data_IF_442901480636
#
_entry.id   IF_442901480636
#
_cell.length_a   1.000
_cell.length_b   1.000
_cell.length_c   1.000
_cell.angle_alpha   90.00
_cell.angle_beta   90.00
_cell.angle_gamma   90.00
#
_symmetry.space_group_name_H-M   'P 1'
#
loop_
_entity.id
_entity.type
_entity.pdbx_description
1 polymer ?
#
# COMPACT_ATOMS: atom_id res chain seq x y z
N UNK A 1 -7.02 -30.69 5.73
CA UNK A 1 -6.00 -29.92 5.68
C UNK A 1 -5.20 -28.80 6.73
N UNK A 2 -4.13 -29.00 7.36
CA UNK A 2 -3.55 -28.08 8.07
C UNK A 2 -3.47 -26.68 7.71
N UNK A 3 -4.30 -25.65 8.42
CA UNK A 3 -4.14 -24.28 7.92
C UNK A 3 -2.54 -24.17 7.96
N UNK A 4 -1.75 -23.60 6.65
CA UNK A 4 -0.94 -22.92 7.43
C UNK A 4 -1.24 -21.61 7.85
N UNK A 5 -0.67 -20.99 8.45
CA UNK A 5 -0.02 -19.65 9.38
C UNK A 5 1.16 -18.83 9.58
N UNK A 6 1.28 -17.15 9.57
CA UNK A 6 2.05 -16.62 9.78
C UNK A 6 2.12 -15.99 11.19
N UNK A 7 3.73 -16.06 12.04
CA UNK A 7 3.92 -15.55 12.83
C UNK A 7 4.02 -14.14 13.28
N UNK A 8 3.63 -13.10 13.86
CA UNK A 8 3.63 -11.57 14.03
C UNK A 8 4.47 -11.88 15.28
N UNK A 9 5.74 -11.40 14.78
CA UNK A 9 6.74 -10.83 16.30
C UNK A 9 6.22 -9.44 16.92
N UNK A 10 5.79 -9.65 17.79
CA UNK A 10 5.16 -8.30 19.01
C UNK A 10 4.20 -7.46 18.42
N UNK A 11 3.17 -8.62 17.62
CA UNK A 11 1.90 -8.13 17.03
C UNK A 11 2.23 -7.15 15.66
N UNK A 12 3.60 -7.54 15.30
CA UNK A 12 3.89 -6.45 13.95
C UNK A 12 4.26 -7.78 12.52
N UNK A 13 3.99 -7.22 11.77
CA UNK A 13 4.57 -7.68 10.33
C UNK A 13 5.71 -6.85 10.01
N UNK A 14 7.00 -8.09 9.75
CA UNK A 14 8.38 -7.53 9.33
C UNK A 14 8.58 -7.47 7.83
N UNK A 15 8.49 -6.72 7.21
CA UNK A 15 9.28 -6.72 6.20
C UNK A 15 10.36 -7.56 5.42
N UNK A 16 10.71 -8.22 4.74
CA UNK A 16 11.75 -9.14 4.58
C UNK A 16 12.74 -8.45 2.76
N UNK A 17 13.34 -7.57 2.66
CA UNK A 17 13.92 -6.90 1.19
C UNK A 17 15.10 -7.72 1.16
N UNK A 18 15.52 -8.39 1.87
CA UNK A 18 16.54 -8.83 1.73
C UNK A 18 17.04 -10.11 0.32
N UNK A 19 16.21 -10.68 -0.32
CA UNK A 19 15.94 -11.15 -1.60
C UNK A 19 14.67 -10.62 -2.63
N UNK A 20 14.31 -9.61 -2.03
CA UNK A 20 13.18 -8.88 -3.16
C UNK A 20 13.36 -8.35 -3.98
N UNK A 21 13.19 -8.92 -5.36
CA UNK A 21 13.44 -8.74 -6.89
C UNK A 21 12.72 -7.51 -7.30
N UNK A 22 12.77 -6.67 -8.13
CA UNK A 22 12.02 -6.08 -8.70
C UNK A 22 10.38 -6.39 -8.76
N UNK A 23 9.69 -5.92 -8.73
CA UNK A 23 8.37 -6.02 -8.80
C UNK A 23 7.23 -5.36 -9.91
N UNK A 24 7.06 -5.75 -10.81
CA UNK A 24 6.10 -5.33 -11.81
C UNK A 24 5.03 -5.19 -11.39
N UNK A 25 4.01 -4.27 -11.92
CA UNK A 25 2.22 -4.16 -11.12
C UNK A 25 1.58 -3.76 -12.72
N UNK A 26 0.72 -4.34 -13.06
CA UNK A 26 -0.43 -3.66 -13.95
C UNK A 26 -1.65 -3.08 -12.73
N UNK A 27 -1.93 -2.26 -12.96
CA UNK A 27 -2.80 -1.15 -11.72
C UNK A 27 -3.87 -0.93 -13.42
N UNK A 28 -4.99 -0.91 -12.38
CA UNK A 28 -6.49 -0.72 -12.99
C UNK A 28 -7.20 0.51 -11.97
N UNK A 29 -7.71 1.35 -12.86
CA UNK A 29 -8.54 2.85 -11.67
C UNK A 29 -10.27 2.43 -12.86
N UNK A 30 -11.05 2.02 -12.09
CA UNK A 30 -12.13 1.82 -12.39
C UNK A 30 -13.35 2.73 -12.10
N UNK A 31 -14.02 3.65 -12.62
CA UNK A 31 -15.10 4.63 -12.49
C UNK A 31 -16.78 3.87 -12.58
N UNK A 32 -17.67 3.68 -12.18
CA UNK A 32 -18.93 3.62 -12.28
C UNK A 32 -19.70 4.47 -11.75
N UNK A 33 -21.04 4.78 -12.55
CA UNK A 33 -21.68 6.20 -12.25
C UNK A 33 -23.46 5.15 -12.05
N UNK A 34 -23.74 5.74 -10.88
CA UNK A 34 -25.22 4.80 -10.77
C UNK A 34 -25.02 3.38 -10.06
N UNK A 35 -26.10 2.53 -10.55
CA UNK A 35 -26.35 1.05 -9.89
C UNK A 35 -26.20 0.62 -10.84
N UNK A 36 -25.50 1.02 -11.74
CA UNK A 36 -25.17 0.24 -13.20
C UNK A 36 -23.89 -0.45 -13.12
N UNK A 37 -23.63 -1.67 -13.33
CA UNK A 37 -22.49 -2.07 -13.28
C UNK A 37 -21.58 -1.70 -14.96
N UNK A 38 -22.09 -0.49 -15.65
CA UNK A 38 -21.51 -0.35 -16.84
C UNK A 38 -20.58 0.84 -16.11
N UNK A 39 -19.14 0.78 -16.88
CA UNK A 39 -17.97 1.00 -16.72
C UNK A 39 -17.86 2.57 -17.11
N UNK A 40 -17.97 3.63 -16.65
CA UNK A 40 -18.06 5.06 -17.36
C UNK A 40 -16.55 5.66 -17.75
N UNK A 41 -15.47 5.31 -17.02
CA UNK A 41 -13.99 5.40 -17.25
C UNK A 41 -12.98 4.41 -16.61
N UNK A 42 -12.19 4.27 -17.21
CA UNK A 42 -10.86 3.34 -16.84
C UNK A 42 -9.76 3.99 -17.11
N UNK A 43 -9.06 3.83 -16.43
CA UNK A 43 -7.39 4.07 -16.08
C UNK A 43 -6.66 2.81 -16.25
N UNK A 44 -5.71 2.52 -17.08
CA UNK A 44 -4.91 1.42 -16.64
C UNK A 44 -3.47 1.52 -17.10
N UNK A 45 -2.10 1.50 -16.27
CA UNK A 45 -1.25 1.87 -16.03
C UNK A 45 0.01 0.44 -15.54
N UNK A 46 1.31 0.47 -15.86
CA UNK A 46 2.15 -0.28 -15.23
C UNK A 46 3.30 0.67 -14.56
N UNK A 47 3.48 0.06 -13.09
CA UNK A 47 4.21 0.30 -12.34
C UNK A 47 5.55 -0.88 -12.05
N UNK A 48 6.46 -0.30 -11.95
CA UNK A 48 7.87 -0.77 -11.71
C UNK A 48 8.61 -0.51 -10.80
N UNK A 49 8.61 -2.02 -9.36
CA UNK A 49 9.32 -0.83 -8.14
C UNK A 49 11.05 -1.65 -8.19
N UNK A 50 11.87 -1.01 -8.37
CA UNK A 50 13.40 -1.76 -7.99
C UNK A 50 13.55 -1.15 -6.28
N UNK A 51 14.49 -2.20 -5.60
CA UNK A 51 14.14 -1.72 -4.32
C UNK A 51 16.07 -1.90 -3.94
N UNK A 52 16.71 -1.28 -3.71
CA UNK A 52 18.06 -1.03 -3.45
C UNK A 52 17.82 -1.06 -1.55
N UNK A 53 18.80 -1.61 -0.58
CA UNK A 53 19.08 -1.91 0.87
C UNK A 53 19.86 -0.61 0.74
N UNK A 54 19.84 0.42 2.15
CA UNK A 54 20.72 1.05 2.72
C UNK A 54 20.96 0.68 4.04
N UNK A 55 21.56 1.51 4.55
CA UNK A 55 22.28 1.27 5.83
C UNK A 55 21.15 0.99 7.21
N UNK A 56 20.41 2.37 6.83
CA UNK A 56 18.93 2.22 7.91
C UNK A 56 17.60 2.21 6.95
N UNK A 57 17.84 2.19 5.63
CA UNK A 57 16.81 2.35 4.93
C UNK A 57 16.59 1.67 3.92
N UNK A 58 15.80 1.95 2.70
CA UNK A 58 15.26 1.16 1.09
C UNK A 58 15.15 2.37 0.44
N UNK A 59 15.57 2.38 -0.67
CA UNK A 59 15.62 3.29 -1.94
C UNK A 59 14.64 2.39 -2.63
N UNK A 60 13.58 3.15 -3.24
CA UNK A 60 12.70 2.52 -3.97
C UNK A 60 12.35 3.39 -5.25
N UNK A 61 13.26 2.42 -6.40
CA UNK A 61 13.20 3.80 -7.47
C UNK A 61 11.90 3.02 -8.41
N UNK A 62 10.37 3.87 -8.54
CA UNK A 62 9.24 3.33 -8.91
C UNK A 62 9.10 3.95 -9.79
N UNK A 63 9.21 3.30 -10.99
CA UNK A 63 9.16 3.72 -12.62
C UNK A 63 6.94 3.56 -13.00
N UNK A 64 6.39 3.95 -13.21
CA UNK A 64 5.14 4.00 -14.24
C UNK A 64 5.16 4.38 -15.90
N UNK A 65 4.50 3.60 -16.72
CA UNK A 65 4.69 3.29 -17.69
C UNK A 65 3.42 2.84 -18.11
N UNK A 66 3.28 2.63 -20.03
CA UNK A 66 2.02 1.98 -20.70
C UNK A 66 0.56 2.83 -19.95
N UNK A 67 0.71 3.81 -20.06
CA UNK A 67 -0.72 4.50 -19.46
C UNK A 67 -1.72 4.31 -20.80
N UNK A 68 -3.02 3.77 -20.44
CA UNK A 68 -3.77 3.22 -21.42
C UNK A 68 -5.22 4.01 -20.87
N UNK A 69 -5.72 5.03 -21.02
CA UNK A 69 -7.40 5.23 -21.29
C UNK A 69 -8.91 4.30 -22.00
N UNK A 70 -9.49 3.92 -20.96
CA UNK A 70 -10.71 3.09 -21.66
C UNK A 70 -10.17 2.27 -22.36
N UNK A 71 -9.10 1.60 -22.59
CA UNK A 71 -8.49 0.48 -23.40
C UNK A 71 -7.91 0.72 -24.67
N UNK A 72 -7.43 2.09 -24.69
CA UNK A 72 -6.67 2.54 -25.62
C UNK A 72 -5.49 3.38 -25.44
N UNK A 73 -4.41 3.52 -26.37
CA UNK A 73 -3.42 4.46 -26.14
C UNK A 73 -3.79 6.04 -26.29
N UNK A 74 -3.29 6.78 -25.13
CA UNK A 74 -3.47 8.31 -25.41
C UNK A 74 -3.72 9.10 -26.40
N UNK A 75 -4.74 9.07 -27.20
CA UNK A 75 -5.05 9.80 -27.99
C UNK A 75 -5.43 11.39 -28.03
N UNK A 76 -6.22 11.42 -27.00
CA UNK A 76 -6.85 12.54 -27.03
C UNK A 76 -5.69 13.86 -26.50
N UNK A 77 -6.14 15.08 -26.35
CA UNK A 77 -4.96 16.09 -25.72
C UNK A 77 -4.22 16.11 -24.32
N UNK A 78 -5.38 15.84 -23.62
CA UNK A 78 -5.28 15.45 -22.19
C UNK A 78 -5.10 14.45 -21.78
N UNK A 79 -4.90 12.75 -22.77
CA UNK A 79 -4.32 12.07 -22.02
C UNK A 79 -2.93 11.51 -22.77
N UNK A 80 -2.13 12.60 -24.03
CA UNK A 80 -1.20 13.25 -24.15
C UNK A 80 -0.78 13.81 -23.19
N UNK A 81 -0.76 14.71 -22.86
CA UNK A 81 -0.28 15.74 -22.09
C UNK A 81 0.10 15.06 -20.18
N UNK A 82 -1.27 14.29 -19.95
CA UNK A 82 -1.47 13.08 -18.53
C UNK A 82 0.48 12.25 -18.83
N UNK A 83 -0.03 11.64 -19.88
CA UNK A 83 1.52 10.87 -20.17
C UNK A 83 2.46 11.68 -20.34
N UNK A 84 2.77 12.67 -21.21
CA UNK A 84 4.22 13.36 -21.29
C UNK A 84 4.39 13.75 -19.64
N UNK A 85 3.73 14.43 -18.94
CA UNK A 85 3.92 14.77 -17.37
C UNK A 85 4.11 13.63 -16.86
N UNK A 86 3.66 12.42 -17.40
CA UNK A 86 4.25 11.79 -15.88
C UNK A 86 5.42 11.02 -16.38
N UNK A 87 5.80 11.07 -17.50
CA UNK A 87 7.29 10.72 -17.84
C UNK A 87 8.21 11.77 -17.29
N UNK A 88 8.13 12.76 -17.27
CA UNK A 88 8.68 13.73 -16.69
C UNK A 88 9.19 13.65 -15.23
N UNK A 89 7.59 12.78 -14.46
CA UNK A 89 7.46 12.88 -13.04
C UNK A 89 8.46 11.74 -12.61
N UNK A 90 8.02 10.37 -13.30
CA UNK A 90 8.91 9.14 -13.44
C UNK A 90 9.75 8.81 -14.16
N UNK A 91 11.12 8.01 -13.40
CA UNK A 91 10.22 7.44 -12.53
C UNK A 91 11.23 8.00 -10.92
N UNK A 92 10.18 7.76 -10.06
CA UNK A 92 10.86 8.93 -8.79
C UNK A 92 11.72 7.91 -7.35
N UNK A 93 12.47 8.52 -7.34
CA UNK A 93 12.98 7.69 -6.13
C UNK A 93 13.19 8.34 -5.00
N UNK A 94 12.31 7.28 -3.75
CA UNK A 94 12.02 7.42 -2.89
C UNK A 94 12.77 6.80 -1.55
N UNK A 95 12.97 7.07 -0.94
CA UNK A 95 13.40 6.84 0.28
C UNK A 95 12.15 6.24 1.50
N UNK A 96 12.65 5.10 2.23
CA UNK A 96 11.42 4.59 2.90
C UNK A 96 12.03 3.78 4.11
N UNK A 97 11.58 3.98 5.49
CA UNK A 97 11.74 3.05 6.71
C UNK A 97 11.66 1.82 6.20
N UNK A 98 12.01 0.73 7.58
CA UNK A 98 11.83 -0.64 7.82
C UNK A 98 10.26 -1.12 7.58
N UNK A 99 9.49 -0.12 8.22
CA UNK A 99 8.18 -0.32 7.68
C UNK A 99 7.51 0.19 6.53
N UNK A 100 8.25 0.23 5.50
CA UNK A 100 7.80 1.24 4.11
C UNK A 100 7.16 2.08 4.17
N UNK A 101 7.69 3.24 5.23
CA UNK A 101 7.11 4.20 5.51
C UNK A 101 7.88 5.26 4.55
N UNK A 102 7.09 6.20 3.67
CA UNK A 102 7.77 7.28 3.03
C UNK A 102 8.11 8.29 3.87
N UNK A 103 9.76 9.01 3.24
CA UNK A 103 10.56 9.60 4.01
C UNK A 103 11.02 11.00 3.18
N UNK A 104 11.46 10.76 1.92
CA UNK A 104 11.66 12.01 1.00
C UNK A 104 11.51 11.01 -0.48
N UNK A 105 11.37 12.43 -1.31
CA UNK A 105 12.07 11.98 -2.30
C UNK A 105 13.58 12.70 -3.12
N UNK A 106 14.28 11.45 -2.98
CA UNK A 106 15.78 11.87 -3.24
C UNK A 106 16.40 12.29 -4.52
N UNK A 107 15.34 12.17 -5.76
CA UNK A 107 15.96 12.67 -7.04
C UNK A 107 14.96 14.07 -7.52
N UNK A 108 14.34 14.79 -6.73
CA UNK A 108 13.40 15.73 -6.78
C UNK A 108 14.76 17.16 -7.92
N UNK A 109 15.63 17.15 -7.55
CA UNK A 109 16.59 17.89 -8.74
C UNK A 109 16.64 17.39 -9.70
N UNK A 110 16.62 15.96 -10.09
CA UNK A 110 16.57 15.59 -11.62
C UNK A 110 15.27 15.75 -12.08
N UNK A 111 14.02 15.27 -11.34
CA UNK A 111 12.76 15.93 -12.16
C UNK A 111 12.92 17.62 -12.49
N UNK A 112 13.28 17.90 -11.65
CA UNK A 112 13.19 19.69 -11.98
C UNK A 112 13.82 19.78 -13.07
N UNK A 113 15.67 19.43 -12.72
CA UNK A 113 15.98 20.73 -13.59
C UNK A 113 16.81 19.54 -14.98
N UNK A 114 16.92 18.45 -14.71
CA UNK A 114 16.68 17.48 -15.91
C UNK A 114 15.94 16.66 -16.76
N UNK A 115 14.64 17.15 -16.37
CA UNK A 115 13.44 16.42 -17.12
C UNK A 115 12.76 17.48 -17.37
N UNK A 116 12.16 18.21 -16.31
CA UNK A 116 11.10 19.41 -16.20
C UNK A 116 11.66 20.06 -17.14
N UNK A 117 12.37 20.86 -17.16
CA UNK A 117 13.46 22.28 -17.57
C UNK A 117 13.81 21.68 -19.49
N UNK A 118 14.43 20.75 -19.33
CA UNK A 118 14.92 20.09 -20.89
C UNK A 118 13.83 19.80 -21.43
N UNK A 119 12.22 19.40 -21.21
CA UNK A 119 11.23 19.30 -22.18
C UNK A 119 10.53 20.48 -22.30
N UNK A 120 10.43 20.86 -21.31
CA UNK A 120 9.64 22.38 -21.08
C UNK A 120 9.18 23.30 -22.45
N UNK A 121 10.35 23.45 -23.06
CA UNK A 121 9.93 24.08 -24.82
C UNK A 121 9.44 23.04 -25.84
N UNK A 122 10.12 21.80 -25.48
CA UNK A 122 9.19 20.95 -26.49
C UNK A 122 7.73 20.75 -26.22
N UNK A 123 7.43 20.55 -24.53
CA UNK A 123 6.07 20.56 -24.54
C UNK A 123 4.95 21.68 -24.93
N UNK A 124 5.94 22.92 -24.41
CA UNK A 124 4.84 24.38 -24.94
C UNK A 124 4.79 24.71 -26.15
N UNK A 125 5.63 23.70 -27.46
CA UNK A 125 5.47 24.11 -29.01
C UNK A 125 4.34 22.68 -29.14
N UNK A 126 4.66 21.67 -28.54
CA UNK A 126 3.65 20.58 -29.29
C UNK A 126 2.12 21.09 -28.89
N UNK A 127 1.85 21.71 -28.25
CA UNK A 127 0.55 21.73 -27.46
C UNK A 127 0.44 23.54 -27.12
N UNK A 128 0.45 24.29 -27.68
CA UNK A 128 0.30 25.27 -27.93
C UNK A 128 -0.79 26.31 -27.28
N UNK A 129 -1.97 25.35 -26.86
CA UNK A 129 -3.23 26.37 -26.01
C UNK A 129 -3.04 27.02 -24.67
N UNK A 130 -3.68 27.95 -24.83
CA UNK A 130 -3.73 28.81 -23.38
C UNK A 130 -4.20 28.23 -22.45
N UNK A 131 -4.73 27.12 -22.41
CA UNK A 131 -5.64 26.09 -22.01
C UNK A 131 -4.29 25.13 -21.21
N UNK A 132 -3.65 24.81 -21.95
CA UNK A 132 -2.61 23.48 -21.80
C UNK A 132 -1.56 24.44 -21.24
N UNK A 133 -1.75 25.99 -21.63
CA UNK A 133 -0.09 26.74 -20.20
C UNK A 133 -0.85 26.70 -19.10
N UNK A 134 -1.98 27.13 -19.06
CA UNK A 134 -2.96 27.01 -17.84
C UNK A 134 -2.22 25.68 -16.44
N UNK A 135 -2.15 24.67 -17.15
CA UNK A 135 -2.22 22.97 -16.58
C UNK A 135 -0.31 22.87 -16.47
N UNK A 136 0.56 23.59 -17.23
CA UNK A 136 1.69 23.08 -17.17
C UNK A 136 2.26 24.11 -16.02
N UNK A 137 1.44 25.50 -15.91
CA UNK A 137 1.81 26.58 -15.11
C UNK A 137 1.40 25.62 -13.26
N UNK A 138 0.10 24.95 -13.26
CA UNK A 138 -0.18 24.10 -11.96
C UNK A 138 0.85 23.37 -11.82
N UNK A 139 1.13 22.51 -12.78
CA UNK A 139 2.12 21.65 -12.71
C UNK A 139 3.47 22.10 -12.15
N UNK A 140 3.91 23.39 -12.65
CA UNK A 140 5.31 23.92 -12.01
C UNK A 140 5.22 24.65 -10.73
N UNK A 141 3.95 24.82 -10.59
CA UNK A 141 3.85 25.38 -8.70
C UNK A 141 3.85 24.16 -8.15
N UNK A 142 3.98 22.72 -8.67
CA UNK A 142 4.13 22.15 -8.12
C UNK A 142 5.56 21.38 -7.87
N UNK A 143 6.30 21.86 -8.21
CA UNK A 143 7.77 21.75 -8.46
C UNK A 143 8.44 22.64 -8.11
N UNK A 144 7.74 23.51 -7.54
CA UNK A 144 8.50 24.98 -7.15
C UNK A 144 9.32 24.55 -5.72
N UNK A 145 9.00 23.34 -5.12
CA UNK A 145 9.76 22.69 -3.81
C UNK A 145 9.42 21.01 -3.87
N UNK A 146 10.63 20.50 -2.84
CA UNK A 146 10.08 19.42 -2.99
C UNK A 146 8.83 19.00 -2.14
N UNK A 147 8.64 19.49 -0.87
CA UNK A 147 7.68 19.56 0.28
C UNK A 147 6.12 19.47 -0.76
N UNK A 148 5.83 20.33 -1.34
CA UNK A 148 5.10 20.81 -2.31
C UNK A 148 4.97 19.62 -3.43
N UNK A 149 5.85 18.96 -4.45
CA UNK A 149 5.82 17.77 -5.07
C UNK A 149 5.36 16.84 -4.02
N UNK A 150 5.89 16.40 -2.99
CA UNK A 150 6.28 15.06 -2.57
C UNK A 150 4.43 14.87 -2.19
N UNK A 151 4.05 16.28 -1.67
CA UNK A 151 2.18 16.43 -1.17
C UNK A 151 1.65 16.13 -1.96
N UNK A 152 2.21 16.52 -3.64
CA UNK A 152 0.80 16.43 -5.24
C UNK A 152 1.27 15.08 -5.08
N UNK A 153 2.07 14.06 -4.77
CA UNK A 153 2.00 12.58 -4.64
C UNK A 153 0.77 11.80 -4.41
N UNK A 154 0.07 12.35 -3.15
CA UNK A 154 -0.59 12.02 -2.33
C UNK A 154 -1.54 11.82 -3.42
N UNK A 155 -1.78 12.18 -4.49
CA UNK A 155 -2.81 12.37 -4.96
C UNK A 155 -3.25 11.29 -6.36
N UNK A 156 -2.03 10.34 -6.04
CA UNK A 156 -1.75 9.38 -6.68
C UNK A 156 -2.63 8.15 -6.10
N UNK A 157 -3.58 7.26 -6.41
CA UNK A 157 -3.72 6.06 -5.69
C UNK A 157 -2.98 5.07 -5.43
N UNK A 158 -1.81 4.39 -6.05
CA UNK A 158 -0.96 3.69 -6.27
C UNK A 158 0.04 4.53 -4.89
N UNK A 159 0.35 5.25 -4.91
CA UNK A 159 1.25 5.76 -3.77
C UNK A 159 0.58 5.93 -2.58
N UNK A 160 -0.69 6.17 -2.81
CA UNK A 160 -1.43 6.32 -1.20
C UNK A 160 -1.58 4.54 -0.70
N UNK A 161 -1.62 3.77 -1.48
CA UNK A 161 -2.23 2.36 -1.25
C UNK A 161 -0.62 1.81 -0.80
N UNK A 162 0.54 2.04 -1.84
CA UNK A 162 2.20 1.63 -1.16
C UNK A 162 2.31 2.09 -0.09
N UNK A 163 2.49 3.09 0.04
CA UNK A 163 3.24 3.64 1.83
C UNK A 163 2.08 3.45 2.50
N UNK A 164 0.60 3.17 2.84
CA UNK A 164 -0.42 3.44 3.60
C UNK A 164 0.54 2.32 4.87
N UNK A 165 0.15 2.38 6.36
CA UNK A 165 0.71 1.70 7.23
C UNK A 165 0.19 0.43 7.15
N UNK A 166 1.51 -0.88 6.85
CA UNK A 166 0.72 -1.95 7.06
C UNK A 166 1.53 -2.78 7.61
N UNK A 167 2.90 -2.27 8.12
CA UNK A 167 3.52 -3.00 9.26
C UNK A 167 3.44 -2.19 10.35
N UNK A 168 2.29 -2.18 11.18
CA UNK A 168 2.23 -1.69 12.42
C UNK A 168 1.71 -2.66 13.30
N UNK A 169 1.74 -2.25 14.79
CA UNK A 169 0.72 -3.32 15.71
C UNK A 169 -0.42 -3.17 15.77
N UNK A 170 -0.59 -4.77 15.70
CA UNK A 170 -2.29 -5.02 15.23
C UNK A 170 -2.76 -5.59 16.77
N UNK A 171 -1.74 -5.52 17.94
CA UNK A 171 -2.39 -5.91 18.90
C UNK A 171 -2.99 -7.53 18.86
N UNK A 172 -3.24 -8.15 20.09
CA UNK A 172 -3.16 -9.34 19.97
C UNK A 172 -4.96 -9.83 19.28
N UNK A 173 -5.29 -9.04 19.05
CA UNK A 173 -6.81 -9.56 18.36
C UNK A 173 -6.54 -9.45 16.93
N UNK A 174 -5.63 -9.06 16.38
CA UNK A 174 -5.15 -8.94 14.77
C UNK A 174 -5.62 -7.79 14.32
N UNK A 175 -6.54 -6.99 15.17
CA UNK A 175 -7.34 -5.78 14.86
C UNK A 175 -6.60 -4.63 15.53
N UNK A 176 -6.40 -3.56 14.65
CA UNK A 176 -5.91 -2.13 14.91
C UNK A 176 -7.21 -0.89 14.60
N UNK A 177 -7.47 0.04 14.80
CA UNK A 177 -8.08 1.59 14.75
C UNK A 177 -7.10 1.96 13.65
N UNK A 178 -7.37 2.57 12.60
CA UNK A 178 -6.35 3.36 11.89
C UNK A 178 -7.26 4.30 10.99
N UNK A 179 -6.26 5.36 10.22
CA UNK A 179 -6.78 6.31 9.65
C UNK A 179 -6.17 5.81 8.26
N UNK A 180 -6.83 6.19 6.78
CA UNK A 180 -6.70 5.76 5.61
C UNK A 180 -6.55 7.19 4.63
N UNK A 181 -5.82 7.34 3.56
CA UNK A 181 -5.71 8.89 3.44
C UNK A 181 -6.21 8.43 1.82
N UNK A 182 -7.03 8.81 1.16
CA UNK A 182 -7.10 8.57 0.04
C UNK A 182 -7.90 9.31 -1.12
N UNK A 183 -7.22 9.77 -2.27
CA UNK A 183 -7.12 10.80 -3.53
C UNK A 183 -8.55 10.45 -3.89
N UNK A 184 -9.67 10.58 -3.96
CA UNK A 184 -11.06 10.17 -4.11
C UNK A 184 -11.63 11.55 -4.70
N UNK A 185 -11.42 12.55 -4.34
CA UNK A 185 -11.82 14.03 -5.07
C UNK A 185 -10.94 14.55 -5.51
N UNK A 186 -11.37 14.59 -6.93
CA UNK A 186 -10.18 15.32 -8.01
C UNK A 186 -10.22 16.39 -7.21
N UNK A 187 -8.46 16.98 -7.51
CA UNK A 187 -7.72 18.21 -6.92
C UNK A 187 -7.86 18.83 -5.78
N UNK A 188 -8.21 17.96 -4.54
CA UNK A 188 -8.71 17.81 -3.38
C UNK A 188 -7.79 17.27 -2.47
N UNK A 189 -7.08 17.19 -1.29
CA UNK A 189 -6.14 16.90 -0.34
C UNK A 189 -7.22 15.33 -0.14
N UNK A 190 -5.94 14.06 0.21
CA UNK A 190 -6.50 12.94 -0.14
C UNK A 190 -7.61 12.62 1.66
N UNK A 191 -8.88 12.46 1.04
CA UNK A 191 -10.10 12.61 2.23
C UNK A 191 -9.18 11.49 3.21
N UNK A 192 -10.18 11.53 4.86
CA UNK A 192 -9.45 10.76 5.74
C UNK A 192 -10.40 9.81 5.83
N UNK A 193 -9.98 8.79 5.48
CA UNK A 193 -11.34 7.53 6.31
C UNK A 193 -10.87 6.99 7.75
N UNK A 194 -11.93 7.23 8.89
CA UNK A 194 -11.09 6.62 10.12
C UNK A 194 -11.97 4.72 9.89
N UNK A 195 -10.93 3.68 10.15
CA UNK A 195 -11.58 2.92 10.41
C UNK A 195 -11.30 1.59 11.20
N UNK A 196 -11.16 0.14 10.60
CA UNK A 196 -10.43 -1.23 11.31
C UNK A 196 -9.73 -1.48 10.51
N UNK A 197 -8.48 -1.80 10.70
CA UNK A 197 -7.52 -2.42 9.87
C UNK A 197 -7.45 -4.07 10.22
N UNK A 198 -7.32 -5.25 9.79
CA UNK A 198 -7.58 -6.25 10.19
C UNK A 198 -6.50 -7.13 9.47
N UNK A 199 -5.64 -7.81 10.06
CA UNK A 199 -4.43 -9.10 9.44
C UNK A 199 -5.49 -10.20 9.16
N UNK A 200 -5.62 -10.96 9.04
CA UNK A 200 -5.65 -12.47 8.78
C UNK A 200 -4.32 -13.12 8.59
N UNK A 201 -3.99 -14.40 9.51
CA UNK A 201 -2.70 -14.65 9.40
C UNK A 201 -2.48 -16.13 8.47
N UNK A 202 -4.00 -16.45 8.42
CA UNK A 202 -4.12 -17.73 7.80
C UNK A 202 -3.48 -17.67 6.79
N UNK A 203 -2.70 -17.94 5.70
CA UNK A 203 -2.38 -18.73 4.48
C UNK A 203 -3.54 -18.87 3.22
N UNK A 204 -3.65 -17.40 2.13
CA UNK A 204 -4.74 -17.54 1.34
C UNK A 204 -4.01 -19.21 0.05
N UNK A 205 -5.17 -19.61 -0.19
CA UNK A 205 -4.63 -20.09 -1.64
C UNK A 205 -3.74 -19.90 -2.39
N UNK A 206 -3.63 -18.87 -2.67
CA UNK A 206 -2.63 -17.35 -3.18
C UNK A 206 -1.14 -17.60 -2.52
N UNK A 207 -0.74 -18.44 -1.62
CA UNK A 207 0.30 -17.89 -1.39
C UNK A 207 0.40 -16.40 -0.60
N UNK A 208 -0.44 -15.83 0.24
CA UNK A 208 -0.51 -14.51 0.23
C UNK A 208 -1.02 -14.28 2.19
N UNK A 209 -0.65 -13.36 2.42
CA UNK A 209 -1.24 -12.61 3.77
C UNK A 209 -1.83 -11.54 3.61
N UNK A 210 -3.36 -11.60 3.69
CA UNK A 210 -4.55 -10.65 3.95
C UNK A 210 -4.38 -9.70 4.38
N UNK A 211 -4.16 -8.22 4.47
CA UNK A 211 -4.88 -7.06 5.43
C UNK A 211 -6.20 -6.63 4.96
N UNK A 212 -6.99 -6.50 5.48
CA UNK A 212 -8.34 -5.67 5.18
C UNK A 212 -8.78 -4.15 6.16
N UNK A 213 -8.64 -3.66 5.42
CA UNK A 213 -8.99 -1.56 5.99
C UNK A 213 -10.20 -1.96 5.72
N UNK A 214 -11.31 -1.45 6.75
CA UNK A 214 -12.84 -1.33 6.29
C UNK A 214 -13.04 0.39 7.25
N UNK A 215 -13.10 1.42 6.50
CA UNK A 215 -13.62 2.77 6.79
C UNK A 215 -14.92 2.09 7.71
N UNK A 216 -15.03 2.98 8.71
CA UNK A 216 -16.68 3.71 9.27
C UNK A 216 -17.10 4.02 8.59
N UNK A 217 -18.37 4.34 8.44
CA UNK A 217 -19.50 5.03 7.33
C UNK A 217 -19.42 6.75 8.17
N UNK A 218 -18.91 6.98 6.90
CA UNK A 218 -19.12 8.91 6.88
C UNK A 218 -20.08 9.54 6.01
N UNK A 219 -20.15 10.80 6.35
CA UNK A 219 -21.29 11.76 5.28
C UNK A 219 -20.21 11.71 3.89
N UNK A 220 -20.90 11.56 2.80
CA UNK A 220 -20.17 11.80 1.66
C UNK A 220 -19.75 13.45 0.97
N UNK A 221 -18.13 13.95 0.88
CA UNK A 221 -18.17 15.24 0.53
C UNK A 221 -18.95 15.58 -0.51
N UNK A 222 -18.72 17.22 -0.18
CA UNK A 222 -20.01 17.69 -1.23
C UNK A 222 -20.10 17.92 -3.13
N UNK A 223 -18.46 17.70 -2.88
CA UNK A 223 -18.18 17.37 -4.38
C UNK A 223 -18.84 16.46 -5.18
N UNK A 224 -19.45 15.22 -4.50
CA UNK A 224 -20.22 13.81 -4.84
C UNK A 224 -21.73 14.67 -5.00
N UNK A 225 -21.80 14.46 -3.64
CA UNK A 225 -23.53 15.60 -3.36
C UNK A 225 -23.68 16.76 -4.77
N UNK A 226 -23.04 17.37 -5.18
CA UNK A 226 -23.60 18.62 -5.98
C UNK A 226 -23.38 17.75 -7.53
N UNK A 227 -22.77 17.20 -7.86
CA UNK A 227 -22.49 16.20 -9.24
C UNK A 227 -24.36 15.62 -8.95
N UNK A 228 -24.44 15.24 -8.14
CA UNK A 228 -25.48 14.36 -7.70
C UNK A 228 -27.24 15.38 -8.09
N UNK A 229 -27.01 16.22 -7.55
CA UNK A 229 -27.78 17.63 -7.41
C UNK A 229 -28.18 18.01 -8.76
N UNK A 230 -27.28 18.47 -9.53
CA UNK A 230 -26.68 18.77 -11.18
C UNK A 230 -27.94 18.17 -11.83
N UNK A 231 -27.89 16.30 -11.60
CA UNK A 231 -28.07 15.62 -12.33
C UNK A 231 -30.11 15.34 -11.72
N UNK A 232 -30.64 16.36 -10.62
CA UNK A 232 -31.86 15.97 -10.69
C UNK A 232 -32.01 14.94 -9.99
N UNK A 233 -31.60 14.24 -9.22
CA UNK A 233 -31.61 13.29 -8.37
C UNK A 233 -32.26 14.00 -6.94
N UNK A 234 -33.56 14.10 -6.90
CA UNK A 234 -34.47 14.60 -5.94
C UNK A 234 -34.43 13.20 -4.22
N UNK A 235 -33.33 13.60 -3.77
CA UNK A 235 -32.97 12.80 -2.31
C UNK A 235 -32.44 13.73 -1.92
N UNK A 236 -33.60 14.32 -0.51
CA UNK A 236 -33.55 14.62 0.74
C UNK A 236 -32.78 14.19 1.30
N UNK A 237 -32.52 12.83 0.70
CA UNK A 237 -31.53 11.60 1.38
C UNK A 237 -30.19 12.31 1.98
N UNK A 238 -29.91 11.69 3.01
CA UNK A 238 -28.33 12.19 3.28
C UNK A 238 -27.32 11.10 2.46
N UNK A 239 -26.42 11.44 2.13
CA UNK A 239 -25.53 10.93 1.19
C UNK A 239 -24.30 10.20 2.19
N UNK A 240 -23.93 9.51 1.86
CA UNK A 240 -23.21 8.05 3.05
C UNK A 240 -21.23 7.87 1.91
N UNK A 241 -20.41 7.51 2.21
CA UNK A 241 -19.32 7.08 1.59
C UNK A 241 -18.45 5.93 2.25
N UNK A 242 -17.79 5.22 2.06
CA UNK A 242 -17.16 4.47 2.65
C UNK A 242 -15.60 3.68 1.91
N UNK A 243 -14.74 3.19 2.33
CA UNK A 243 -13.66 2.65 1.47
C UNK A 243 -13.35 1.17 2.12
N UNK A 244 -13.01 0.18 1.26
CA UNK A 244 -12.81 -1.22 1.93
C UNK A 244 -11.61 -1.44 1.05
N UNK A 245 -10.25 -1.99 1.58
CA UNK A 245 -8.93 -1.99 1.16
C UNK A 245 -8.31 -3.46 1.69
N UNK A 246 -8.10 -4.24 0.66
CA UNK A 246 -7.60 -5.47 0.74
C UNK A 246 -5.94 -5.60 0.10
N UNK A 247 -5.01 -5.86 1.19
CA UNK A 247 -3.62 -5.61 0.79
C UNK A 247 -3.21 -7.35 0.49
N UNK A 248 -3.18 -8.20 -0.49
CA UNK A 248 -2.48 -9.12 -0.35
C UNK A 248 -0.61 -8.84 -0.39
N UNK A 249 -0.29 -9.25 0.71
CA UNK A 249 1.14 -9.31 0.85
C UNK A 249 1.68 -10.75 0.29
N UNK A 250 3.28 -10.98 -0.02
CA UNK A 250 3.49 -12.58 -0.51
C UNK A 250 4.30 -13.37 0.34
N UNK A 251 4.13 -13.90 0.84
CA UNK A 251 4.30 -15.00 2.24
C UNK A 251 6.41 -15.16 2.53
N UNK A 252 6.95 -14.29 1.37
CA UNK A 252 8.32 -14.67 1.30
C UNK A 252 8.93 -12.89 2.15
N UNK A 253 8.05 -12.50 1.30
CA UNK A 253 8.87 -10.60 1.75
C UNK A 253 7.60 -9.72 2.30
N UNK A 254 6.71 -10.27 2.09
CA UNK A 254 5.10 -9.56 3.01
C UNK A 254 5.49 -8.49 2.32
N UNK A 255 5.71 -8.31 0.72
CA UNK A 255 5.39 -7.25 -0.09
C UNK A 255 3.94 -7.33 -0.71
N UNK A 256 3.45 -5.60 -1.15
CA UNK A 256 2.41 -5.94 -1.72
C UNK A 256 2.69 -6.84 -3.52
N UNK A 257 1.44 -8.12 -3.15
CA UNK A 257 1.11 -8.53 -4.71
C UNK A 257 -0.38 -8.33 -5.57
N UNK A 258 -1.09 -7.88 -4.41
CA UNK A 258 -2.44 -7.64 -4.83
C UNK A 258 -2.86 -6.69 -3.92
N UNK A 259 -3.70 -5.97 -4.43
CA UNK A 259 -4.11 -4.73 -3.67
C UNK A 259 -5.59 -3.85 -4.31
N UNK A 260 -6.53 -4.07 -3.65
CA UNK A 260 -7.76 -3.36 -4.05
C UNK A 260 -8.64 -2.68 -3.25
N UNK A 261 -8.63 -1.55 -3.75
CA UNK A 261 -9.45 -0.28 -3.21
C UNK A 261 -11.14 -0.24 -3.47
N UNK A 262 -12.05 -0.12 -2.91
CA UNK A 262 -13.42 -0.30 -3.35
C UNK A 262 -13.72 1.32 -2.57
N UNK A 263 -14.18 2.42 -3.52
CA UNK A 263 -14.45 3.73 -2.93
C UNK A 263 -15.60 3.54 -3.51
N UNK A 264 -16.56 3.50 -2.43
CA UNK A 264 -18.26 3.72 -2.95
C UNK A 264 -18.70 5.22 -2.41
N UNK A 265 -19.71 5.52 -2.86
CA UNK A 265 -21.00 6.43 -2.55
C UNK A 265 -22.35 6.42 -2.70
N UNK A 266 -22.96 6.52 -1.61
CA UNK A 266 -24.57 5.63 -1.64
C UNK A 266 -25.47 6.85 -0.84
N UNK A 267 -26.77 6.29 -1.12
CA UNK A 267 -27.65 7.29 -0.17
C UNK A 267 -28.50 6.24 0.46
N UNK A 268 -29.14 6.00 1.61
CA UNK A 268 -30.25 5.39 2.44
C UNK A 268 -31.28 5.91 2.19
N UNK A 269 -32.87 4.81 1.92
CA UNK A 269 -33.41 5.16 2.19
C UNK A 269 -34.36 5.10 3.53
N UNK A 270 -35.69 5.41 3.83
CA UNK A 270 -36.27 5.13 5.63
C UNK A 270 -36.07 3.72 5.80
N UNK A 271 -35.70 2.71 4.91
CA UNK A 271 -35.60 1.30 5.40
C UNK A 271 -33.94 0.46 5.83
N UNK A 272 -32.87 2.04 5.37
CA UNK A 272 -31.44 1.67 5.90
C UNK A 272 -31.21 0.95 4.62
N UNK A 273 -31.27 0.96 3.41
CA UNK A 273 -31.33 0.39 2.27
C UNK A 273 -30.17 1.50 1.32
N UNK A 274 -29.02 0.72 1.40
CA UNK A 274 -28.51 1.43 0.04
C UNK A 274 -28.14 1.71 -1.23
N UNK A 275 -28.39 2.43 -1.40
CA UNK A 275 -28.83 2.85 -3.06
C UNK A 275 -27.24 3.45 -4.10
N UNK A 276 -26.77 2.74 -4.14
CA UNK A 276 -25.17 3.17 -5.05
C UNK A 276 -24.97 4.12 -5.85
N UNK A 277 -24.59 4.71 -5.52
CA UNK A 277 -24.58 6.59 -6.45
C UNK A 277 -23.20 6.24 -7.42
N UNK A 278 -21.95 6.36 -6.82
CA UNK A 278 -20.58 5.86 -7.64
C UNK A 278 -19.84 4.87 -6.64
N UNK A 279 -19.00 4.35 -7.69
CA UNK A 279 -18.06 3.37 -7.40
C UNK A 279 -16.86 3.64 -8.23
N UNK A 280 -15.61 3.79 -7.03
CA UNK A 280 -14.36 3.62 -7.70
C UNK A 280 -13.53 2.52 -6.99
N UNK A 281 -13.33 1.74 -8.00
CA UNK A 281 -12.78 0.68 -7.66
C UNK A 281 -11.14 0.61 -8.21
N UNK A 282 -10.26 0.23 -7.37
CA UNK A 282 -8.80 0.16 -7.72
C UNK A 282 -7.73 -1.24 -7.83
N UNK A 283 -7.42 -1.76 -8.64
CA UNK A 283 -6.98 -2.80 -8.48
C UNK A 283 -5.63 -2.91 -9.17
N UNK A 284 -4.66 -3.35 -7.83
CA UNK A 284 -2.99 -3.60 -8.44
C UNK A 284 -2.93 -5.14 -8.40
N UNK A 285 -1.98 -5.76 -8.89
CA UNK A 285 -1.87 -7.14 -9.54
C UNK A 285 -0.58 -7.37 -9.93
N UNK A 286 0.72 -8.08 -9.31
CA UNK A 286 1.81 -8.32 -9.53
C UNK A 286 1.85 -8.89 -11.22
N UNK A 287 2.75 -8.60 -11.51
CA UNK A 287 3.08 -9.60 -12.96
C UNK A 287 3.87 -9.91 -12.54
N UNK A 288 4.37 -11.05 -13.57
CA UNK A 288 5.59 -12.45 -13.46
C UNK A 288 5.42 -13.30 -12.53
N UNK A 289 4.61 -13.50 -12.08
CA UNK A 289 4.15 -14.30 -10.62
C UNK A 289 4.51 -16.00 -10.58
N UNK A 290 4.96 -15.86 -11.93
CA UNK A 290 5.22 -17.71 -12.40
C UNK A 290 7.06 -18.26 -11.08
N UNK A 291 7.32 -17.29 -11.46
CA UNK A 291 8.94 -17.29 -10.58
C UNK A 291 8.66 -17.49 -8.91
N UNK A 292 6.98 -16.81 -8.81
CA UNK A 292 6.98 -17.40 -7.14
C UNK A 292 6.68 -18.73 -6.44
N UNK A 293 5.70 -19.67 -8.11
CA UNK A 293 5.10 -20.56 -8.13
C UNK A 293 6.37 -22.37 -8.08
N UNK A 294 7.68 -21.69 -8.39
CA UNK A 294 8.25 -22.53 -8.54
C UNK A 294 9.83 -22.66 -7.64
N UNK A 295 9.49 -21.36 -6.52
CA UNK A 295 10.27 -22.11 -5.36
C UNK A 295 10.82 -22.80 -4.82
N UNK A 296 11.57 -23.61 -4.24
CA UNK A 296 11.18 -25.33 -3.75
C UNK A 296 11.40 -24.68 -2.59
N UNK A 297 10.39 -26.01 -2.16
CA UNK A 297 9.93 -26.08 -0.20
C UNK A 297 10.93 -25.63 0.66
N UNK A 298 12.55 -25.64 0.35
CA UNK A 298 13.68 -25.71 0.98
C UNK A 298 14.42 -23.94 0.75
N UNK A 299 13.57 -23.20 0.57
CA UNK A 299 13.29 -21.78 0.54
C UNK A 299 12.31 -21.71 1.66
N UNK A 300 12.37 -22.11 2.70
CA UNK A 300 11.63 -21.66 3.67
C UNK A 300 11.19 -20.12 3.52
N UNK A 301 9.72 -20.12 3.98
CA UNK A 301 9.64 -18.32 3.94
C UNK A 301 9.78 -18.09 5.69
N UNK A 302 10.56 -17.27 5.74
CA UNK A 302 10.81 -17.10 7.72
C UNK A 302 9.39 -16.94 8.27
N UNK A 303 8.48 -16.76 7.58
CA UNK A 303 7.22 -16.17 8.12
C UNK A 303 6.16 -17.65 8.71
N UNK A 304 6.57 -19.00 7.66
CA UNK A 304 5.64 -19.84 7.74
C UNK A 304 6.20 -20.66 9.04
N UNK A 305 4.81 -21.05 10.28
CA UNK A 305 4.94 -21.69 11.02
C UNK A 305 4.78 -23.30 10.43
N UNK A 306 6.02 -24.06 10.19
CA UNK A 306 5.58 -25.90 9.69
C UNK A 306 5.12 -26.48 10.42
N UNK A 307 4.36 -27.22 10.60
CA UNK A 307 3.84 -28.57 11.57
C UNK A 307 5.22 -29.62 11.98
N UNK A 308 6.03 -29.46 10.75
CA UNK A 308 7.79 -30.37 11.08
C UNK A 308 8.40 -29.54 12.15
N UNK A 309 8.27 -28.70 12.22
CA UNK A 309 8.96 -27.64 13.13
C UNK A 309 8.53 -27.90 14.91
N UNK A 310 7.54 -28.16 14.81
CA UNK A 310 6.82 -28.42 16.30
C UNK A 310 6.78 -30.21 16.62
N UNK A 311 7.91 -31.47 15.51
CA UNK A 311 8.13 -32.84 15.88
C UNK A 311 9.59 -32.66 15.45
N UNK A 312 9.65 -32.24 14.83
CA UNK A 312 11.62 -32.39 14.97
C UNK A 312 12.23 -32.12 16.10
N UNK A 313 13.15 -32.93 16.53
CA UNK A 313 13.95 -32.83 17.67
C UNK A 313 14.87 -31.64 17.06
N UNK A 314 14.62 -30.53 17.43
CA UNK A 314 15.72 -29.16 17.11
C UNK A 314 17.00 -29.62 17.80
N UNK A 315 16.93 -30.07 19.42
CA UNK A 315 18.16 -30.10 20.50
C UNK A 315 17.68 -31.45 21.75
N UNK A 316 19.27 -32.09 21.86
CA UNK A 316 18.75 -32.52 23.45
C UNK A 316 19.47 -32.19 23.86
N UNK A 317 19.02 -32.00 25.33
CA UNK A 317 19.88 -30.89 26.23
C UNK A 317 19.89 -31.67 27.41
N UNK A 318 20.84 -32.61 28.52
CA UNK A 318 20.26 -33.06 29.89
C UNK A 318 19.37 -34.44 29.42
N UNK A 319 19.28 -35.04 28.51
CA UNK A 319 18.67 -36.19 27.85
C UNK A 319 17.49 -35.99 27.42
N UNK A 320 16.56 -34.66 27.46
CA UNK A 320 15.35 -34.04 27.48
C UNK A 320 15.44 -33.54 25.90
N UNK A 321 14.70 -34.22 24.81
CA UNK A 321 14.53 -33.77 23.48
C UNK A 321 13.81 -32.32 23.38
N UNK A 322 14.60 -31.07 22.73
CA UNK A 322 13.37 -30.47 22.58
C UNK A 322 13.49 -29.63 21.39
N UNK A 323 11.87 -29.59 20.75
CA UNK A 323 11.82 -28.80 19.31
C UNK A 323 12.03 -27.75 19.33
N UNK A 324 12.54 -26.76 18.69
CA UNK A 324 12.59 -25.37 18.33
C UNK A 324 11.91 -24.39 19.52
N UNK A 325 10.48 -24.27 19.40
CA UNK A 325 9.87 -23.28 20.52
C UNK A 325 10.00 -23.69 21.58
N UNK A 326 10.34 -25.17 22.17
CA UNK A 326 10.72 -25.67 23.59
C UNK A 326 11.97 -25.40 23.83
N UNK A 327 12.54 -25.28 22.68
CA UNK A 327 13.92 -24.93 23.43
C UNK A 327 14.37 -23.32 23.03
N UNK A 328 13.51 -22.81 22.72
CA UNK A 328 13.91 -21.34 22.70
C UNK A 328 13.13 -20.25 23.91
N UNK A 329 11.70 -21.22 24.31
CA UNK A 329 11.52 -21.23 25.67
C UNK A 329 12.36 -21.56 27.04
N UNK A 330 12.72 -22.72 26.71
CA UNK A 330 14.07 -22.79 27.81
C UNK A 330 14.98 -21.84 27.86
N UNK A 331 15.41 -21.41 26.46
CA UNK A 331 16.53 -20.66 26.91
C UNK A 331 16.13 -19.21 27.39
N UNK A 332 15.14 -18.70 26.98
CA UNK A 332 14.20 -17.31 27.76
C UNK A 332 14.02 -17.61 29.07
N UNK A 333 13.72 -18.75 29.93
CA UNK A 333 13.58 -19.08 30.82
C UNK A 333 14.72 -18.96 31.96
N UNK A 334 16.24 -19.98 31.24
CA UNK A 334 17.42 -19.93 32.04
C UNK A 334 18.23 -18.35 31.70
N UNK A 335 18.14 -17.07 30.80
CA UNK A 335 18.16 -16.24 30.39
C UNK A 335 17.44 -15.29 32.03
N UNK A 336 16.14 -15.81 32.51
CA UNK A 336 15.40 -14.75 33.30
C UNK A 336 16.28 -15.27 34.78
N UNK A 337 16.28 -16.68 34.75
CA UNK A 337 16.81 -16.64 36.21
C UNK A 337 18.46 -16.44 36.14
N UNK A 338 19.30 -15.98 35.07
CA UNK A 338 20.84 -15.90 34.71
C UNK A 338 20.58 -14.22 35.32
N UNK A 339 19.52 -13.36 34.93
CA UNK A 339 19.13 -11.85 35.13
C UNK A 339 18.71 -11.67 36.73
N UNK A 340 17.91 -12.97 37.14
CA UNK A 340 17.69 -12.75 38.50
C UNK A 340 19.17 -13.30 39.91
N UNK A 341 19.61 -14.01 39.13
CA UNK A 341 21.03 -14.29 39.99
C UNK A 341 22.08 -13.57 40.30
N UNK A 342 22.02 -13.01 38.55
CA UNK A 342 23.10 -11.51 38.58
C UNK A 342 22.45 -10.07 39.25
N UNK A 343 21.32 -9.86 39.43
CA UNK A 343 20.67 -8.67 40.00
C UNK A 343 20.79 -9.09 41.68
N UNK A 344 20.46 -10.21 41.98
CA UNK A 344 20.63 -11.02 43.37
C UNK A 344 22.16 -10.45 43.77
N UNK A 345 23.57 -11.19 43.27
CA UNK A 345 24.58 -11.49 43.32
C UNK A 345 24.97 -9.46 43.64
N UNK A 346 24.34 -9.02 42.79
CA UNK A 346 24.77 -7.37 42.79
C UNK A 346 23.57 -6.73 44.23
N UNK A 347 23.13 -7.04 44.15
CA UNK A 347 22.81 -6.81 45.74
C UNK A 347 23.25 -7.19 46.94
N UNK A 348 23.75 -8.23 47.06
CA UNK A 348 24.60 -8.73 48.16
C UNK A 348 26.51 -7.76 48.20
N UNK A 349 26.62 -7.81 47.00
CA UNK A 349 27.97 -7.15 46.87
C UNK A 349 27.54 -5.58 46.96
N UNK A 350 26.75 -4.98 47.23
CA UNK A 350 26.23 -3.13 47.89
C UNK A 350 25.98 -3.84 49.31
N UNK A 351 26.01 -4.91 50.13
CA UNK A 351 25.76 -4.88 51.17
C UNK A 351 26.89 -5.22 52.40
N UNK A 352 28.15 -5.49 51.81
CA UNK A 352 29.34 -6.21 52.61
C UNK A 352 30.41 -4.65 52.38
#
# INVERSE_FOLDING_TARGET
MNKKTISLKDNVLKLNFGSLKSRSYAVSIKYFDGESSSLSKRVDYKNKIFITPKQDSYLLDIDKSSLWFNGHEPDLMYELISRDLSHIVYPVQVKSNEQLTFLEITNFSQIVNNRWHHNKSNLTEKYPTKIVQSFYKAFEKNLEKRSVFEKSMQYDWFWNLLFHPKYIDYSSDHVVKTNFYLAVVPYEFPVKFTGTQKITTEITDHHSVEIHFKSDEMMAHNYFISQINKNNINSGNLMYMRLNVYFDLDVYHLFPMHTRAYFEVYSKDLEEKDTLIKRIEFTQYQEDTEDNKTAPPEKRSPYLVYEEDEKEIYKTYEGKNYTYQEWKKFEDEQYKIYTEKKTKKSFWDFLG
#
